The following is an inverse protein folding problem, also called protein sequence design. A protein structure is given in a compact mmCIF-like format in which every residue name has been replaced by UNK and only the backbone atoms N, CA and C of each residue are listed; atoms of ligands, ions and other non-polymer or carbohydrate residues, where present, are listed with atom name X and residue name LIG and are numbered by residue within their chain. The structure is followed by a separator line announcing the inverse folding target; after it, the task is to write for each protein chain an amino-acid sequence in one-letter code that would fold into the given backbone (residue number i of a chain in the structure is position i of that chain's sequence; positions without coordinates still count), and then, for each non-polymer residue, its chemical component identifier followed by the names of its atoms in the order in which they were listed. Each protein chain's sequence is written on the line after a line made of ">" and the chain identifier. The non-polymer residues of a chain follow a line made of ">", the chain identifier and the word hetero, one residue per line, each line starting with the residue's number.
data_IF_102678474830
#
_entry.id   IF_102678474830
#
_cell.length_a   1.000
_cell.length_b   1.000
_cell.length_c   1.000
_cell.angle_alpha   90.00
_cell.angle_beta   90.00
_cell.angle_gamma   90.00
#
_symmetry.space_group_name_H-M   'P 1'
#
loop_
_entity.id
_entity.type
_entity.pdbx_description
1 polymer ?
#
# COMPACT_ATOMS: atom_id res chain seq x y z
N UNK A 1 2.77 -13.85 -11.01
CA UNK A 1 2.92 -13.19 -9.38
C UNK A 1 3.06 -12.30 -9.58
N UNK A 2 2.23 -11.05 -9.24
CA UNK A 2 2.44 -10.08 -9.69
C UNK A 2 3.13 -9.14 -8.15
N UNK A 3 3.28 -8.22 -7.73
CA UNK A 3 4.15 -6.76 -7.21
C UNK A 3 3.14 -6.89 -5.54
N UNK A 4 1.45 -7.10 -6.25
CA UNK A 4 0.84 -6.92 -5.10
C UNK A 4 0.66 -8.20 -4.08
N UNK A 5 0.97 -9.23 -4.92
CA UNK A 5 0.92 -10.55 -4.07
C UNK A 5 2.20 -10.45 -3.05
N UNK A 6 3.83 -9.87 -4.00
CA UNK A 6 4.95 -9.63 -2.76
C UNK A 6 4.56 -9.21 -1.64
N UNK A 7 3.48 -7.88 -2.04
CA UNK A 7 3.29 -6.97 -1.19
C UNK A 7 2.74 -7.51 0.22
N UNK A 8 1.57 -8.45 -0.39
CA UNK A 8 0.72 -9.40 0.57
C UNK A 8 1.38 -10.29 1.28
N UNK A 9 2.32 -10.90 0.82
CA UNK A 9 3.50 -12.05 1.13
C UNK A 9 3.93 -11.30 2.58
N UNK A 10 4.69 -10.22 2.25
CA UNK A 10 5.49 -9.34 3.68
C UNK A 10 4.56 -8.59 4.48
N UNK A 11 3.00 -8.33 4.17
CA UNK A 11 2.12 -8.02 5.17
C UNK A 11 1.75 -9.40 6.03
N UNK A 12 1.53 -10.48 5.58
CA UNK A 12 1.59 -12.08 6.42
C UNK A 12 2.63 -12.19 7.07
N UNK A 13 4.09 -11.80 6.32
CA UNK A 13 5.13 -12.41 7.08
C UNK A 13 5.35 -11.40 8.90
N UNK A 14 4.85 -10.37 8.23
CA UNK A 14 5.47 -8.36 9.18
C UNK A 14 4.30 -9.22 10.62
N UNK A 15 2.98 -9.85 10.40
CA UNK A 15 2.03 -10.51 11.61
C UNK A 15 2.34 -11.84 11.57
N UNK A 16 2.89 -12.43 11.50
CA UNK A 16 3.20 -13.88 11.76
C UNK A 16 4.54 -13.45 12.53
N UNK A 17 5.52 -12.38 12.54
CA UNK A 17 6.71 -12.28 13.18
C UNK A 17 6.11 -11.36 14.67
N UNK A 18 5.64 -10.57 14.44
CA UNK A 18 4.55 -9.92 15.63
C UNK A 18 3.89 -10.86 16.64
N UNK A 19 3.48 -12.31 15.96
CA UNK A 19 2.52 -13.02 16.61
C UNK A 19 0.99 -12.61 16.36
N UNK A 20 0.86 -12.03 15.37
CA UNK A 20 -0.39 -11.37 15.28
C UNK A 20 -1.62 -12.53 14.32
N UNK A 21 -2.34 -13.07 14.91
CA UNK A 21 -3.28 -14.38 13.79
C UNK A 21 -3.52 -13.64 12.23
N UNK A 22 -3.54 -14.26 11.53
CA UNK A 22 -3.45 -13.31 10.17
C UNK A 22 -5.03 -13.88 10.14
N UNK A 23 -5.96 -12.94 9.86
CA UNK A 23 -7.21 -13.00 9.81
C UNK A 23 -7.82 -13.98 8.45
N UNK A 24 -8.52 -14.77 8.59
CA UNK A 24 -9.76 -15.57 7.45
C UNK A 24 -10.06 -14.33 6.68
N UNK A 25 -10.34 -14.48 5.41
CA UNK A 25 -10.72 -13.52 4.38
C UNK A 25 -10.03 -12.01 4.55
N UNK A 26 -9.34 -11.81 4.88
CA UNK A 26 -8.40 -10.37 5.10
C UNK A 26 -7.77 -10.15 3.54
N UNK A 27 -7.84 -10.57 2.38
CA UNK A 27 -7.73 -9.59 1.08
C UNK A 27 -8.91 -9.72 0.18
N UNK A 28 -8.55 -8.90 -0.19
CA UNK A 28 -9.34 -7.83 -0.74
C UNK A 28 -9.19 -7.79 -2.47
N UNK A 29 -9.50 -8.58 -3.15
CA UNK A 29 -9.15 -8.19 -4.75
C UNK A 29 -9.49 -7.13 -5.13
N UNK A 30 -9.22 -5.65 -5.45
CA UNK A 30 -9.49 -4.89 -6.16
C UNK A 30 -10.34 -4.99 -7.49
N UNK A 31 -11.73 -4.72 -7.89
CA UNK A 31 -12.02 -4.98 -9.03
C UNK A 31 -11.51 -4.13 -10.57
N UNK A 32 -11.43 -4.52 -11.69
CA UNK A 32 -10.79 -3.65 -12.37
C UNK A 32 -12.45 -1.95 -12.99
N UNK A 33 -11.83 -1.35 -13.37
CA UNK A 33 -12.58 -0.42 -13.41
C UNK A 33 -13.42 0.51 -12.01
N UNK A 34 -13.88 1.52 -12.68
CA UNK A 34 -14.47 2.02 -11.70
C UNK A 34 -15.82 1.23 -10.60
N UNK A 35 -16.60 0.61 -11.60
CA UNK A 35 -17.56 -0.17 -10.81
C UNK A 35 -17.05 -1.77 -9.97
N UNK A 36 -15.95 -2.05 -10.52
CA UNK A 36 -15.33 -2.93 -9.65
C UNK A 36 -14.31 -2.39 -8.26
N UNK A 37 -14.21 -1.25 -8.57
CA UNK A 37 -13.68 -0.66 -7.09
C UNK A 37 -14.46 -0.58 -6.03
N UNK A 38 -15.74 -0.25 -6.52
CA UNK A 38 -16.97 0.34 -5.72
C UNK A 38 -17.45 -0.73 -5.59
N UNK A 39 -17.69 -1.93 -5.95
CA UNK A 39 -17.94 -3.17 -5.36
C UNK A 39 -17.24 -3.73 -4.61
N UNK A 40 -15.59 -3.39 -4.33
CA UNK A 40 -15.14 -3.93 -3.26
C UNK A 40 -14.77 -3.31 -1.92
N UNK A 41 -15.37 -1.84 -2.33
CA UNK A 41 -15.52 -1.03 -1.07
C UNK A 41 -16.70 -0.97 -0.46
N UNK A 42 -17.50 -1.44 -1.21
CA UNK A 42 -18.96 -1.81 -0.68
C UNK A 42 -18.82 -2.89 0.29
N UNK A 43 -18.23 -3.85 -0.11
CA UNK A 43 -17.95 -5.43 0.93
C UNK A 43 -17.12 -5.19 1.88
N UNK A 44 -15.95 -3.49 1.85
CA UNK A 44 -15.08 -3.49 3.28
C UNK A 44 -15.71 -2.60 3.99
N UNK A 45 -16.76 -1.56 3.13
CA UNK A 45 -17.94 -0.93 4.56
C UNK A 45 -18.64 -1.89 5.16
N UNK A 46 -19.42 -3.31 4.46
CA UNK A 46 -20.30 -4.01 5.51
C UNK A 46 -19.28 -4.76 6.24
N UNK A 47 -18.28 -4.73 6.48
CA UNK A 47 -17.24 -5.39 7.35
C UNK A 47 -16.30 -4.75 8.21
N UNK A 48 -16.93 -3.07 7.85
CA UNK A 48 -15.61 -2.35 8.65
C UNK A 48 -15.48 -1.85 9.64
N UNK A 49 -16.03 -2.67 10.62
CA UNK A 49 -16.23 -3.25 12.32
C UNK A 49 -15.32 -4.65 12.61
N UNK A 50 -15.07 -5.20 11.62
CA UNK A 50 -14.18 -6.60 11.84
C UNK A 50 -12.50 -5.82 11.57
N UNK A 51 -12.59 -4.77 11.16
CA UNK A 51 -10.78 -4.18 10.87
C UNK A 51 -10.87 -3.03 11.93
N UNK A 52 -9.47 -2.45 12.02
CA UNK A 52 -8.97 -1.89 13.15
C UNK A 52 -7.77 -0.93 11.78
N UNK A 53 -7.33 -1.54 10.93
CA UNK A 53 -7.17 -0.68 10.06
C UNK A 53 -6.70 -1.61 8.57
N UNK A 54 -6.71 -0.92 7.64
CA UNK A 54 -6.84 -1.77 6.00
C UNK A 54 -4.99 -1.18 5.22
N UNK A 55 -4.44 -1.83 4.99
CA UNK A 55 -3.50 -1.75 4.11
C UNK A 55 -3.80 -1.74 2.59
N UNK A 56 -3.18 -0.87 1.92
CA UNK A 56 -4.17 -0.53 0.07
C UNK A 56 -2.27 -0.71 -0.48
N UNK A 57 -2.21 -1.65 -1.68
CA UNK A 57 -1.06 -2.22 -2.00
C UNK A 57 -0.60 -0.85 -3.11
N UNK A 58 -2.07 0.67 -2.99
CA UNK A 58 -1.35 1.59 -3.83
C UNK A 58 -2.12 2.69 -3.17
N UNK A 59 -1.26 3.82 -3.28
CA UNK A 59 -1.93 5.41 -2.85
C UNK A 59 -3.13 5.33 -3.57
N UNK A 60 -3.57 5.51 -4.48
CA UNK A 60 -4.09 5.51 -5.54
C UNK A 60 -5.52 4.87 -4.92
N UNK A 61 -5.28 3.51 -4.87
CA UNK A 61 -6.66 2.91 -4.13
C UNK A 61 -7.09 3.22 -2.70
N UNK A 62 -5.66 3.73 -1.85
CA UNK A 62 -6.23 3.93 -0.22
C UNK A 62 -6.81 5.59 -0.43
N UNK A 63 -6.42 6.82 -1.48
CA UNK A 63 -7.06 7.87 -2.02
C UNK A 63 -8.35 7.87 -1.82
N UNK A 64 -8.88 6.68 -2.94
CA UNK A 64 -10.12 6.43 -3.34
C UNK A 64 -11.36 6.04 -2.13
N UNK A 65 -10.73 5.02 -1.38
CA UNK A 65 -11.05 4.59 -0.40
C UNK A 65 -11.37 5.18 0.53
N UNK A 66 -10.63 6.74 1.54
CA UNK A 66 -10.78 7.31 2.23
C UNK A 66 -11.86 7.99 1.77
N UNK A 67 -12.08 8.60 0.28
CA UNK A 67 -13.27 9.38 -0.18
C UNK A 67 -14.64 8.24 -0.05
N UNK A 68 -14.63 7.35 -0.29
CA UNK A 68 -15.30 6.57 -0.56
C UNK A 68 -16.20 6.52 1.01
N UNK A 69 -15.09 6.18 1.71
CA UNK A 69 -15.47 5.53 3.26
C UNK A 69 -16.38 7.31 3.96
N UNK A 70 -15.50 8.44 3.58
CA UNK A 70 -16.09 9.60 3.91
C UNK A 70 -17.62 9.90 3.45
N UNK A 71 -18.07 9.42 2.39
CA UNK A 71 -19.12 9.51 2.00
C UNK A 71 -20.16 8.64 2.83
N UNK A 72 -19.51 7.78 3.51
CA UNK A 72 -20.49 6.68 4.31
C UNK A 72 -20.57 7.06 5.76
N UNK A 73 -19.76 8.02 5.77
CA UNK A 73 -19.76 8.68 7.55
C UNK A 73 -18.66 8.07 8.29
N UNK A 74 -17.78 7.05 7.62
CA UNK A 74 -16.74 6.33 8.13
C UNK A 74 -15.61 7.42 8.18
N UNK A 75 -15.07 7.57 9.49
CA UNK A 75 -13.79 8.50 9.48
C UNK A 75 -12.11 7.84 9.60
N UNK A 76 -11.62 8.50 8.52
CA UNK A 76 -10.10 7.60 8.62
C UNK A 76 -9.47 9.38 9.62
N UNK A 77 -8.64 8.84 10.66
CA UNK A 77 -8.15 7.78 11.43
C UNK A 77 -9.10 7.39 12.26
N UNK A 78 -10.42 7.89 13.11
CA UNK A 78 -10.80 7.70 13.93
C UNK A 78 -11.94 5.84 14.10
N UNK A 79 -12.32 6.09 12.95
CA UNK A 79 -13.01 4.72 12.92
C UNK A 79 -12.33 3.33 12.15
N UNK A 80 -11.57 3.97 11.45
CA UNK A 80 -10.38 2.66 10.76
C UNK A 80 -9.18 3.53 10.18
N UNK A 81 -8.14 2.64 10.26
CA UNK A 81 -6.40 3.28 9.81
C UNK A 81 -6.59 3.04 8.66
N UNK A 82 -5.99 3.96 7.73
CA UNK A 82 -5.40 3.20 6.42
C UNK A 82 -4.13 3.83 5.84
N UNK A 83 -3.16 2.89 5.69
CA UNK A 83 -1.84 2.80 4.98
C UNK A 83 -2.09 2.63 3.49
N UNK A 84 -1.05 3.27 3.03
CA UNK A 84 -0.91 2.84 1.52
C UNK A 84 0.35 2.84 1.11
N UNK A 85 0.68 2.69 -0.40
CA UNK A 85 1.75 2.30 -0.50
C UNK A 85 2.29 3.42 -1.93
N UNK A 86 3.32 3.92 -2.77
CA UNK A 86 4.34 4.31 -3.12
C UNK A 86 4.85 5.74 -3.10
N UNK A 87 3.70 6.63 -2.08
CA UNK A 87 4.07 8.27 -1.47
C UNK A 87 4.42 8.66 -2.75
N UNK A 88 2.96 8.56 -3.26
CA UNK A 88 2.76 9.35 -4.61
C UNK A 88 1.67 10.44 -4.20
N UNK A 89 1.27 11.61 -5.40
CA UNK A 89 0.37 12.63 -5.47
C UNK A 89 -0.83 12.16 -4.38
N UNK A 90 -1.20 10.85 -4.51
CA UNK A 90 -2.64 10.59 -3.99
C UNK A 90 -2.10 11.17 -2.39
N UNK A 91 -1.39 10.43 -2.07
CA UNK A 91 -0.96 9.73 -0.36
C UNK A 91 -1.03 11.63 0.14
N UNK A 92 -0.13 12.37 -0.58
CA UNK A 92 0.00 13.79 -0.24
C UNK A 92 -1.33 14.96 -0.05
N UNK A 93 -1.95 14.68 -1.48
CA UNK A 93 -3.19 15.25 -1.46
C UNK A 93 -4.74 15.17 -0.90
N UNK A 94 -4.98 13.66 -0.07
CA UNK A 94 -6.02 12.79 0.31
C UNK A 94 -5.83 14.03 1.75
N UNK A 95 -7.17 13.74 2.28
CA UNK A 95 -7.58 14.16 3.21
C UNK A 95 -8.40 13.00 4.38
N UNK A 96 -7.69 12.91 5.21
CA UNK A 96 -6.35 12.76 5.91
C UNK A 96 -5.50 12.43 4.82
N UNK A 97 -4.16 12.87 5.01
CA UNK A 97 -2.64 12.41 4.64
C UNK A 97 -2.66 11.28 4.56
N UNK A 98 -2.25 10.30 3.58
CA UNK A 98 -1.55 8.91 4.04
C UNK A 98 -0.68 8.55 4.58
N UNK A 99 -0.33 7.79 5.33
CA UNK A 99 0.57 6.75 5.87
C UNK A 99 1.09 6.03 4.69
N UNK A 100 2.32 6.22 4.29
CA UNK A 100 1.91 4.88 3.10
C UNK A 100 4.06 4.74 3.33
N UNK A 101 4.27 3.37 2.36
CA UNK A 101 5.75 3.33 1.82
C UNK A 101 6.06 3.90 1.03
N UNK A 102 6.94 5.00 0.68
CA UNK A 102 7.59 5.33 0.05
C UNK A 102 8.98 4.76 -0.43
N UNK A 103 8.69 4.57 -2.03
CA UNK A 103 9.61 4.04 -2.92
C UNK A 103 10.25 4.74 -3.22
N UNK A 104 11.56 4.93 -3.76
CA UNK A 104 12.35 6.06 -4.50
C UNK A 104 12.79 5.90 -6.07
N UNK A 105 11.29 6.42 -6.55
CA UNK A 105 11.43 6.03 -8.00
C UNK A 105 12.74 6.95 -9.18
N UNK A 106 12.96 7.85 -8.46
CA UNK A 106 14.62 8.25 -9.04
C UNK A 106 15.62 7.45 -8.71
N UNK A 107 15.89 6.93 -8.01
CA UNK A 107 17.03 5.95 -7.51
C UNK A 107 16.45 4.58 -8.68
N UNK A 108 15.34 4.08 -8.27
CA UNK A 108 15.09 3.48 -9.23
C UNK A 108 15.70 2.88 -10.95
N UNK A 109 15.07 4.42 -11.32
CA UNK A 109 15.15 4.54 -12.46
C UNK A 109 16.50 5.08 -12.99
N UNK A 110 17.66 5.50 -12.10
CA UNK A 110 18.97 5.50 -12.43
C UNK A 110 19.65 4.22 -12.32
N UNK A 111 18.87 4.05 -11.41
CA UNK A 111 19.60 2.14 -11.36
C UNK A 111 19.37 1.06 -12.39
N UNK A 112 18.31 1.35 -12.71
CA UNK A 112 17.99 0.43 -14.33
C UNK A 112 18.80 1.13 -15.32
N UNK A 113 18.62 2.49 -16.14
CA UNK A 113 19.49 2.79 -16.60
C UNK A 113 20.79 2.38 -16.44
N UNK A 114 21.63 2.53 -15.57
CA UNK A 114 23.24 2.56 -15.19
C UNK A 114 23.27 0.79 -15.90
N UNK A 115 22.55 -0.23 -15.73
CA UNK A 115 22.59 -1.45 -15.70
C UNK A 115 22.13 -2.30 -17.46
N UNK A 116 21.24 -1.33 -18.09
CA UNK A 116 21.08 -1.01 -19.17
C UNK A 116 22.49 -0.43 -20.48
N UNK A 117 22.93 0.52 -19.10
CA UNK A 117 24.31 0.87 -20.37
C UNK A 117 25.33 0.31 -20.14
N UNK A 118 25.32 -0.83 -18.73
CA UNK A 118 26.72 -1.59 -18.52
C UNK A 118 26.21 -2.64 -19.96
N UNK A 119 25.13 -3.26 -19.90
CA UNK A 119 24.44 -4.13 -20.78
C UNK A 119 24.98 -3.56 -22.36
N UNK A 120 24.61 -2.79 -22.70
CA UNK A 120 25.16 -2.06 -24.01
C UNK A 120 26.59 -1.74 -24.53
N UNK A 121 27.20 -1.82 -23.13
CA UNK A 121 28.70 -1.42 -23.44
C UNK A 121 29.29 -3.18 -23.32
N UNK A 122 28.52 -4.23 -23.39
CA UNK A 122 29.49 -5.29 -22.81
C UNK A 122 30.02 -5.39 -21.53
N UNK A 123 29.47 -4.85 -20.66
CA UNK A 123 30.31 -5.14 -19.01
C UNK A 123 29.73 -6.22 -18.56
N UNK A 124 30.51 -6.62 -17.89
CA UNK A 124 29.66 -7.39 -16.67
C UNK A 124 28.70 -6.94 -15.80
N UNK A 125 27.60 -7.52 -15.43
CA UNK A 125 26.15 -7.02 -14.18
C UNK A 125 26.80 -8.00 -13.24
N UNK A 126 27.97 -7.25 -12.13
CA UNK A 126 28.03 -8.15 -11.05
C UNK A 126 26.92 -8.58 -10.14
N UNK A 127 25.37 -7.74 -9.92
CA UNK A 127 24.52 -8.22 -9.14
C UNK A 127 23.08 -8.02 -10.17
N UNK A 128 22.50 -9.19 -10.33
CA UNK A 128 21.20 -9.16 -11.11
C UNK A 128 20.10 -8.83 -10.23
N UNK A 129 20.05 -9.11 -9.35
CA UNK A 129 19.12 -8.71 -8.56
C UNK A 129 19.09 -7.72 -7.79
N UNK A 130 18.81 -6.27 -7.94
CA UNK A 130 19.50 -5.08 -7.07
C UNK A 130 18.12 -4.69 -6.20
N UNK A 131 18.05 -4.82 -4.89
CA UNK A 131 16.92 -4.76 -3.71
C UNK A 131 17.07 -2.94 -3.39
N UNK A 132 16.14 -2.12 -3.32
CA UNK A 132 16.02 -0.87 -3.39
C UNK A 132 15.18 -0.59 -2.08
N UNK A 133 16.34 -0.18 -1.10
CA UNK A 133 15.01 0.13 0.40
C UNK A 133 13.55 1.31 0.06
N UNK A 134 13.17 0.38 0.97
CA UNK A 134 11.43 1.64 1.26
C UNK A 134 11.46 1.65 2.50
N UNK A 135 10.89 3.25 2.86
CA UNK A 135 10.72 4.02 3.99
C UNK A 135 9.23 4.29 4.15
N UNK A 136 9.10 4.06 5.40
CA UNK A 136 7.49 4.44 6.09
C UNK A 136 7.58 6.29 6.06
N UNK A 137 6.78 6.18 5.40
CA UNK A 137 6.33 8.15 5.78
C UNK A 137 4.98 8.20 6.65
N UNK A 138 5.05 8.39 7.99
CA UNK A 138 3.92 8.50 9.03
C UNK A 138 3.24 9.69 8.47
N UNK A 139 2.34 9.47 8.51
CA UNK A 139 0.89 10.60 8.34
C UNK A 139 -0.03 11.03 8.90
N UNK A 140 -1.22 11.06 8.73
CA UNK A 140 -2.63 11.66 9.27
C UNK A 140 -3.92 9.99 9.39
N UNK A 141 -3.41 9.41 8.36
CA UNK A 141 -4.69 8.35 7.77
C UNK A 141 -4.24 7.17 9.28
N UNK A 142 -3.39 6.94 10.14
CA UNK A 142 -3.09 5.74 10.81
C UNK A 142 -3.12 6.66 12.54
N UNK A 143 -4.56 6.02 13.50
CA UNK A 143 -4.24 6.25 15.07
C UNK A 143 -3.37 5.41 15.64
N UNK A 144 -3.16 5.67 16.47
CA UNK A 144 -2.57 4.96 18.22
C UNK A 144 -3.78 3.78 18.43
N UNK A 145 -4.15 3.00 18.96
CA UNK A 145 -5.17 2.21 19.77
C UNK A 145 -4.27 1.50 20.92
N UNK A 146 -3.24 1.47 21.31
CA UNK A 146 -3.02 0.82 22.32
C UNK A 146 -3.22 1.62 23.65
N UNK A 147 -4.29 2.66 23.96
CA UNK A 147 -4.77 3.13 24.91
C UNK A 147 -6.15 2.64 25.09
#
# INVERSE_FOLDING_TARGET
>A
VGVDYERWQGYREALEEHRIPVPKNEFFQIGFGTVGIIKTYDVVCQRINEFTALFFASDYYASFAVNYFYDRGIRVPEDISVVGFDDNIFARNTRPRLTTMRQNPSEKGRTAVAQVLRLINNESIPVHNIRLDAELVIRDSVKDISK
#
